data_IF_442466900504
#
_entry.id   IF_442466900504
#
_cell.length_a   1.000
_cell.length_b   1.000
_cell.length_c   1.000
_cell.angle_alpha   90.00
_cell.angle_beta   90.00
_cell.angle_gamma   90.00
#
_symmetry.space_group_name_H-M   'P 1'
#
loop_
_entity.id
_entity.type
_entity.pdbx_description
1 polymer ?
#
# COMPACT_ATOMS: atom_id res chain seq x y z
N UNK A 1 -49.33 57.00 21.07
CA UNK A 1 -48.51 57.76 20.26
C UNK A 1 -48.75 57.77 18.91
N UNK A 2 -48.34 58.38 18.26
CA UNK A 2 -48.32 58.54 16.66
C UNK A 2 -47.20 57.74 16.05
N UNK A 3 -47.30 56.74 15.15
CA UNK A 3 -47.96 56.55 13.97
C UNK A 3 -47.48 57.67 13.03
N UNK A 4 -46.68 56.86 11.69
CA UNK A 4 -47.48 57.81 10.33
C UNK A 4 -46.68 56.40 9.11
N UNK A 5 -48.04 55.97 8.22
CA UNK A 5 -47.32 55.61 7.15
C UNK A 5 -47.68 56.66 5.92
N UNK A 6 -47.84 56.30 4.59
CA UNK A 6 -48.22 55.04 3.66
C UNK A 6 -46.83 55.29 2.62
N UNK A 7 -47.45 54.24 1.32
CA UNK A 7 -46.39 54.18 0.08
C UNK A 7 -47.19 54.86 -1.33
N UNK A 8 -47.21 54.37 -1.99
CA UNK A 8 -47.47 54.46 -3.55
C UNK A 8 -46.08 54.65 -4.52
N UNK A 9 -46.39 54.63 -5.37
CA UNK A 9 -47.83 53.74 -6.06
C UNK A 9 -47.45 53.60 -7.93
N UNK A 10 -47.89 52.86 -8.83
CA UNK A 10 -48.05 52.77 -10.10
C UNK A 10 -47.80 53.66 -11.47
N UNK A 11 -46.98 53.49 -12.29
CA UNK A 11 -47.20 53.29 -13.75
C UNK A 11 -46.20 52.85 -14.29
N UNK A 12 -46.32 52.41 -15.72
CA UNK A 12 -47.22 51.56 -16.59
C UNK A 12 -46.67 52.42 -17.96
N UNK A 13 -46.65 51.03 -18.81
CA UNK A 13 -46.89 50.85 -20.59
C UNK A 13 -45.50 51.96 -20.99
N UNK A 14 -45.25 51.42 -22.37
CA UNK A 14 -45.42 50.74 -23.58
C UNK A 14 -44.46 50.47 -24.47
N UNK A 15 -44.56 49.61 -25.33
CA UNK A 15 -43.91 49.43 -26.92
C UNK A 15 -43.42 48.35 -26.56
N UNK A 16 -43.11 46.92 -27.76
CA UNK A 16 -43.14 46.71 -29.13
C UNK A 16 -42.38 47.53 -30.01
N UNK A 17 -41.54 46.75 -31.02
CA UNK A 17 -41.59 45.42 -31.39
C UNK A 17 -40.14 44.94 -31.88
N UNK A 18 -39.79 43.75 -32.88
CA UNK A 18 -40.10 42.49 -33.08
C UNK A 18 -39.04 41.71 -33.83
N UNK A 19 -38.92 40.44 -34.20
CA UNK A 19 -39.56 39.26 -34.08
C UNK A 19 -39.05 38.17 -33.60
N UNK A 20 -39.40 36.69 -33.78
CA UNK A 20 -39.81 35.68 -34.76
C UNK A 20 -38.68 35.95 -35.79
N UNK A 21 -38.35 34.45 -36.21
CA UNK A 21 -38.48 33.26 -36.07
C UNK A 21 -37.12 32.59 -36.31
N UNK A 22 -37.58 31.05 -36.65
CA UNK A 22 -37.99 29.70 -36.52
C UNK A 22 -37.60 28.51 -35.58
N UNK A 23 -38.52 27.12 -35.29
CA UNK A 23 -38.51 26.31 -35.85
C UNK A 23 -37.81 25.43 -36.79
N UNK A 24 -37.34 24.32 -36.73
CA UNK A 24 -36.99 23.15 -37.53
C UNK A 24 -36.44 21.64 -36.48
N UNK A 25 -37.39 21.13 -37.17
CA UNK A 25 -37.32 19.57 -36.39
C UNK A 25 -36.31 18.65 -37.09
N UNK A 26 -35.72 17.62 -36.88
CA UNK A 26 -35.10 16.02 -38.09
C UNK A 26 -33.57 16.83 -38.04
N UNK A 27 -32.50 15.54 -38.08
CA UNK A 27 -32.64 14.13 -38.49
C UNK A 27 -32.55 13.09 -37.08
N UNK A 28 -32.68 11.81 -37.21
CA UNK A 28 -31.97 10.61 -36.80
C UNK A 28 -31.40 9.81 -37.65
N UNK A 29 -29.47 9.98 -37.61
CA UNK A 29 -28.97 8.77 -37.68
C UNK A 29 -28.50 8.25 -36.16
N UNK A 30 -28.54 6.96 -36.48
CA UNK A 30 -28.11 5.60 -35.23
C UNK A 30 -26.75 5.28 -35.44
N UNK A 31 -25.70 6.01 -34.74
CA UNK A 31 -24.55 5.49 -34.10
C UNK A 31 -24.93 4.62 -33.28
N UNK A 32 -24.21 3.31 -33.78
CA UNK A 32 -24.19 2.32 -32.41
C UNK A 32 -22.67 2.39 -32.00
N UNK A 33 -22.39 3.07 -31.05
CA UNK A 33 -21.80 2.93 -30.04
C UNK A 33 -21.32 1.84 -29.41
N UNK A 34 -20.50 0.76 -29.67
CA UNK A 34 -20.49 -0.45 -28.81
C UNK A 34 -19.21 0.33 -27.77
N UNK A 35 -20.04 0.72 -26.72
CA UNK A 35 -20.11 0.82 -25.45
C UNK A 35 -19.06 -0.23 -25.03
N UNK A 36 -17.85 -0.68 -25.36
CA UNK A 36 -16.71 -1.81 -24.35
C UNK A 36 -17.03 -1.06 -22.28
N UNK A 37 -17.54 -1.67 -21.88
CA UNK A 37 -17.27 -1.58 -20.32
C UNK A 37 -15.66 -1.38 -20.04
N UNK A 38 -14.93 -0.98 -18.91
CA UNK A 38 -13.96 -0.88 -18.63
C UNK A 38 -12.55 -1.27 -19.24
N UNK A 39 -12.57 0.43 -19.94
CA UNK A 39 -11.56 1.42 -19.90
C UNK A 39 -11.15 1.17 -18.65
N UNK A 40 -10.44 0.80 -17.68
CA UNK A 40 -9.81 0.90 -16.37
C UNK A 40 -9.35 2.34 -16.67
N UNK A 41 -10.53 3.64 -15.71
CA UNK A 41 -9.96 5.00 -15.94
C UNK A 41 -8.75 4.69 -15.11
N UNK A 42 -7.50 5.06 -15.22
CA UNK A 42 -6.41 4.72 -14.41
C UNK A 42 -6.18 6.25 -13.16
N UNK A 43 -7.27 5.83 -11.66
CA UNK A 43 -6.99 6.74 -11.25
C UNK A 43 -5.98 5.92 -9.71
N UNK A 44 -4.60 6.34 -10.97
CA UNK A 44 -3.63 7.10 -9.90
C UNK A 44 -4.36 8.44 -9.22
N UNK A 45 -4.70 8.63 -8.38
CA UNK A 45 -5.88 10.02 -8.07
C UNK A 45 -4.43 10.69 -7.47
N UNK A 46 -4.54 12.01 -8.65
CA UNK A 46 -3.68 12.81 -8.96
C UNK A 46 -3.13 13.40 -7.60
N UNK A 47 -1.97 13.01 -7.81
CA UNK A 47 -1.35 13.18 -6.55
C UNK A 47 -0.63 14.52 -5.79
N UNK A 48 -1.59 15.01 -4.77
CA UNK A 48 -1.49 16.67 -4.36
C UNK A 48 -0.22 16.59 -4.13
N UNK A 49 0.60 16.25 -3.51
CA UNK A 49 1.97 16.33 -3.16
C UNK A 49 2.85 16.28 -4.17
N UNK A 50 3.00 16.29 -5.25
CA UNK A 50 3.83 16.71 -6.58
C UNK A 50 3.93 18.60 -6.57
N UNK A 51 3.13 19.34 -5.70
CA UNK A 51 3.08 20.22 -5.56
C UNK A 51 3.93 21.09 -4.49
N UNK A 52 5.21 22.04 -4.87
CA UNK A 52 5.77 22.54 -3.92
C UNK A 52 7.15 22.27 -3.21
N UNK A 53 7.83 21.64 -3.71
CA UNK A 53 9.31 21.67 -3.65
C UNK A 53 10.62 22.21 -4.04
N UNK A 54 10.64 23.43 -4.73
CA UNK A 54 11.46 23.70 -5.91
C UNK A 54 12.46 24.07 -5.59
N UNK A 55 14.24 23.44 -5.17
CA UNK A 55 15.10 24.14 -5.26
C UNK A 55 15.67 24.44 -6.72
N UNK A 56 15.66 26.09 -6.70
CA UNK A 56 16.18 26.74 -8.38
C UNK A 56 17.59 27.00 -7.78
N UNK A 57 18.14 26.16 -9.06
CA UNK A 57 20.25 26.85 -8.61
C UNK A 57 20.51 27.42 -9.92
N UNK A 58 20.81 28.51 -9.29
CA UNK A 58 21.46 29.21 -10.44
C UNK A 58 22.91 28.88 -10.98
N UNK A 59 23.06 27.76 -11.75
CA UNK A 59 24.20 27.47 -12.18
C UNK A 59 24.11 26.27 -13.71
N UNK A 60 24.82 26.22 -14.19
CA UNK A 60 24.47 25.19 -15.17
C UNK A 60 24.57 24.04 -14.67
N UNK A 61 23.46 23.20 -15.86
CA UNK A 61 22.88 21.76 -15.84
C UNK A 61 23.91 20.78 -15.45
N UNK A 62 24.92 20.55 -16.49
CA UNK A 62 25.89 19.53 -17.03
C UNK A 62 26.85 19.44 -16.10
N UNK A 63 26.88 20.51 -14.95
CA UNK A 63 27.65 20.81 -13.56
C UNK A 63 26.88 19.33 -12.86
N UNK A 64 25.82 19.64 -12.69
CA UNK A 64 25.13 18.31 -11.29
C UNK A 64 25.33 17.38 -11.85
N UNK A 65 24.71 16.34 -12.87
CA UNK A 65 25.00 15.40 -13.64
C UNK A 65 26.60 15.10 -13.42
N UNK A 66 27.03 15.91 -13.65
CA UNK A 66 28.75 15.04 -13.68
C UNK A 66 29.05 15.32 -12.83
N UNK A 67 28.51 15.88 -11.47
CA UNK A 67 28.96 15.86 -9.58
C UNK A 67 28.53 14.64 -8.94
N UNK A 68 27.10 14.14 -9.43
CA UNK A 68 26.30 13.14 -8.86
C UNK A 68 26.95 11.68 -9.49
N UNK A 69 27.61 12.13 -10.40
CA UNK A 69 28.47 10.74 -11.03
C UNK A 69 29.75 10.16 -10.45
N UNK A 70 29.99 11.31 -9.56
CA UNK A 70 31.76 11.08 -9.10
C UNK A 70 31.51 10.89 -7.68
N UNK A 71 30.03 10.74 -6.87
CA UNK A 71 29.94 10.43 -5.40
C UNK A 71 28.82 9.58 -5.14
N UNK A 72 28.41 9.08 -4.12
CA UNK A 72 27.55 8.31 -3.98
C UNK A 72 26.20 8.22 -4.26
N UNK A 73 25.63 8.83 -5.38
CA UNK A 73 25.04 9.20 -6.11
C UNK A 73 24.93 7.55 -7.17
N UNK A 74 23.67 7.03 -7.47
CA UNK A 74 24.05 5.72 -8.69
C UNK A 74 22.81 6.56 -9.98
N UNK A 75 23.49 6.87 -11.08
CA UNK A 75 22.37 6.94 -12.06
C UNK A 75 21.71 5.65 -12.45
N UNK A 76 20.46 5.75 -12.33
CA UNK A 76 19.51 4.99 -13.59
C UNK A 76 19.25 4.70 -14.66
N UNK A 77 20.29 3.64 -15.19
CA UNK A 77 20.70 4.00 -16.78
C UNK A 77 18.96 2.90 -17.21
N UNK A 78 17.96 3.28 -17.43
CA UNK A 78 16.58 2.89 -18.33
C UNK A 78 16.98 2.26 -19.49
N UNK A 79 17.73 1.59 -20.15
CA UNK A 79 17.97 0.77 -21.05
C UNK A 79 16.41 1.01 -21.61
N UNK A 80 16.69 0.61 -23.11
CA UNK A 80 15.26 0.49 -24.27
C UNK A 80 15.21 -0.90 -23.42
N UNK A 81 15.89 -2.30 -23.11
CA UNK A 81 15.63 -3.34 -22.78
C UNK A 81 15.19 -3.19 -21.38
N UNK A 82 14.62 -2.47 -20.55
CA UNK A 82 13.95 -2.76 -19.33
C UNK A 82 12.77 -3.04 -19.24
N UNK A 83 12.88 -4.87 -19.05
CA UNK A 83 12.14 -5.73 -18.55
C UNK A 83 11.98 -5.56 -17.07
N UNK A 84 11.09 -4.41 -16.71
CA UNK A 84 11.28 -4.53 -15.20
C UNK A 84 9.71 -5.21 -15.09
N UNK A 85 10.10 -6.58 -14.30
CA UNK A 85 9.51 -7.80 -13.71
C UNK A 85 8.89 -7.26 -12.52
N UNK A 86 9.07 -5.73 -11.80
CA UNK A 86 7.98 -5.24 -10.99
C UNK A 86 6.73 -5.03 -11.75
N UNK A 87 5.95 -5.97 -10.65
CA UNK A 87 4.41 -6.42 -10.88
C UNK A 87 3.67 -5.17 -10.46
N UNK A 88 3.94 -3.91 -10.49
CA UNK A 88 3.13 -2.84 -10.08
C UNK A 88 1.71 -3.15 -9.65
N UNK A 89 1.03 -4.29 -10.63
CA UNK A 89 -0.23 -4.20 -10.15
C UNK A 89 -0.52 -4.72 -8.91
N UNK A 90 0.38 -5.80 -8.18
CA UNK A 90 0.24 -6.35 -6.86
C UNK A 90 0.75 -5.55 -5.73
N UNK A 91 1.29 -4.17 -6.03
CA UNK A 91 0.99 -2.86 -4.94
C UNK A 91 -0.32 -2.08 -5.75
N UNK A 92 -0.31 -2.11 -6.86
CA UNK A 92 -2.20 -1.43 -6.65
C UNK A 92 -2.93 -2.26 -6.48
N UNK A 93 -3.36 -3.54 -6.75
CA UNK A 93 -4.19 -4.38 -6.63
C UNK A 93 -4.87 -4.22 -4.95
N UNK A 94 -3.95 -3.69 -4.27
CA UNK A 94 -4.12 -3.94 -2.71
C UNK A 94 -4.35 -2.41 -1.65
N UNK A 95 -4.77 -1.47 -2.45
CA UNK A 95 -5.31 -0.18 -2.06
C UNK A 95 -6.20 0.74 -2.65
N UNK A 96 -6.86 1.10 -1.67
CA UNK A 96 -8.08 1.15 -1.77
C UNK A 96 -8.27 2.84 -1.12
N UNK A 97 -8.71 3.42 -2.18
CA UNK A 97 -9.46 5.18 -1.35
C UNK A 97 -10.63 5.03 -1.10
N UNK A 98 -11.02 6.14 -0.17
CA UNK A 98 -12.85 6.64 0.34
C UNK A 98 -13.79 6.07 -1.08
N UNK A 99 -13.61 5.72 -2.21
CA UNK A 99 -14.78 6.39 -3.59
C UNK A 99 -14.53 4.39 -3.96
N UNK A 100 -13.24 3.65 -3.52
CA UNK A 100 -13.29 2.42 -4.18
C UNK A 100 -13.98 0.68 -3.23
N UNK A 101 -14.79 1.32 -2.50
CA UNK A 101 -15.59 0.34 -1.23
C UNK A 101 -15.64 -0.74 -1.49
N UNK A 102 -16.94 -1.05 -2.62
CA UNK A 102 -17.19 -2.51 -2.53
C UNK A 102 -15.74 -3.34 -3.43
N UNK A 103 -14.91 -2.75 -4.41
CA UNK A 103 -13.92 -3.78 -4.57
C UNK A 103 -12.70 -3.84 -3.13
N UNK A 104 -13.08 -2.91 -2.46
CA UNK A 104 -12.05 -3.40 -1.31
C UNK A 104 -13.03 -4.60 0.22
N UNK A 105 -14.21 -4.59 -0.05
CA UNK A 105 -15.14 -5.73 0.08
C UNK A 105 -14.76 -6.86 -0.28
N UNK A 106 -14.55 -6.91 -1.92
CA UNK A 106 -14.58 -8.49 -2.63
C UNK A 106 -13.28 -9.09 -1.99
N UNK A 107 -12.42 -8.08 -2.40
CA UNK A 107 -10.75 -8.28 -1.86
C UNK A 107 -10.67 -8.59 -0.20
N UNK A 108 -11.21 -7.79 0.48
CA UNK A 108 -11.22 -8.17 2.02
C UNK A 108 -11.93 -9.59 2.43
N UNK A 109 -12.79 -9.92 1.41
CA UNK A 109 -13.06 -11.71 1.71
C UNK A 109 -12.95 -12.73 1.21
N UNK A 110 -12.20 -12.03 -0.32
CA UNK A 110 -10.85 -13.21 -1.07
C UNK A 110 -9.67 -12.99 0.18
N UNK A 111 -9.22 -12.32 0.98
CA UNK A 111 -7.69 -12.29 1.64
C UNK A 111 -8.55 -13.40 2.99
N UNK A 112 -10.03 -12.75 3.67
CA UNK A 112 -10.20 -13.53 4.64
C UNK A 112 -10.30 -14.97 4.43
N UNK A 113 -11.14 -14.99 2.84
CA UNK A 113 -10.86 -16.61 2.46
C UNK A 113 -9.72 -17.54 2.68
N UNK A 114 -8.62 -16.46 2.02
CA UNK A 114 -7.38 -17.08 2.06
C UNK A 114 -6.64 -17.82 3.79
N UNK A 115 -6.86 -16.20 4.17
CA UNK A 115 -6.48 -16.18 5.98
C UNK A 115 -7.07 -17.62 6.78
N UNK A 116 -8.27 -18.02 6.31
CA UNK A 116 -8.84 -19.23 7.30
C UNK A 116 -7.86 -20.17 6.72
N UNK A 117 -7.94 -20.36 5.07
CA UNK A 117 -7.36 -22.09 4.89
C UNK A 117 -5.59 -22.07 4.89
N UNK A 118 -5.21 -20.69 4.70
CA UNK A 118 -3.33 -20.80 5.38
C UNK A 118 -3.64 -21.23 6.74
N UNK A 119 -4.07 -20.38 7.57
CA UNK A 119 -4.29 -20.90 9.31
C UNK A 119 -4.85 -22.18 9.18
N UNK A 120 -5.60 -23.03 8.57
CA UNK A 120 -5.79 -24.32 8.65
C UNK A 120 -4.41 -25.26 8.41
N UNK A 121 -3.47 -24.33 6.97
CA UNK A 121 -2.60 -25.47 6.78
C UNK A 121 -1.54 -25.07 7.73
N UNK A 122 -1.23 -24.06 8.80
CA UNK A 122 -0.34 -23.40 9.79
C UNK A 122 -0.66 -24.07 10.66
N UNK A 123 -1.64 -24.16 11.04
CA UNK A 123 -2.11 -25.21 12.96
C UNK A 123 -1.65 -26.75 12.75
N UNK A 124 -2.27 -27.10 11.65
CA UNK A 124 -1.73 -28.98 11.50
C UNK A 124 -0.59 -28.92 10.85
N UNK A 125 0.32 -28.03 10.51
CA UNK A 125 1.51 -28.14 10.45
C UNK A 125 2.79 -27.58 11.41
N UNK A 126 3.67 -28.53 11.97
CA UNK A 126 4.07 -29.59 11.73
C UNK A 126 4.16 -30.42 12.25
N UNK A 127 2.65 -30.52 13.09
CA UNK A 127 2.05 -31.38 14.13
C UNK A 127 1.64 -32.78 13.47
N UNK A 128 1.18 -33.82 14.53
CA UNK A 128 0.19 -35.01 13.92
C UNK A 128 -1.04 -33.64 13.92
N UNK A 129 -2.23 -33.89 12.45
CA UNK A 129 -2.59 -33.90 12.61
C UNK A 129 -4.36 -34.16 13.61
N UNK A 130 -5.18 -33.07 14.06
CA UNK A 130 -5.69 -33.17 14.88
C UNK A 130 -5.65 -32.74 16.53
N UNK A 131 -3.97 -32.20 16.60
CA UNK A 131 -3.68 -31.77 17.80
C UNK A 131 -4.29 -30.51 18.47
N UNK A 132 -5.69 -30.23 18.59
CA UNK A 132 -6.24 -29.63 18.91
C UNK A 132 -6.63 -27.75 18.76
N UNK A 133 -6.97 -28.30 17.68
CA UNK A 133 -7.79 -27.22 16.79
C UNK A 133 -9.06 -27.33 16.56
N UNK A 134 -9.77 -28.57 17.07
CA UNK A 134 -11.21 -29.07 17.35
C UNK A 134 -11.35 -29.69 18.88
N UNK A 135 -12.42 -29.01 18.97
CA UNK A 135 -13.24 -29.60 20.20
C UNK A 135 -14.75 -29.65 20.27
N UNK A 136 -15.50 -31.04 21.43
CA UNK A 136 -16.58 -31.20 21.49
C UNK A 136 -17.31 -29.73 21.96
N UNK A 137 -17.71 -29.20 20.95
CA UNK A 137 -18.52 -27.81 21.16
C UNK A 137 -17.94 -26.94 21.20
N UNK A 138 -17.06 -26.82 20.27
CA UNK A 138 -16.30 -26.12 19.38
C UNK A 138 -17.68 -25.12 18.91
N UNK A 139 -16.95 -23.93 18.66
CA UNK A 139 -17.62 -22.64 17.89
C UNK A 139 -18.07 -22.44 16.51
N UNK A 140 -17.35 -23.15 15.94
CA UNK A 140 -17.09 -22.85 14.23
C UNK A 140 -17.33 -24.30 13.78
N UNK A 141 -18.12 -24.28 11.97
CA UNK A 141 -18.23 -25.79 11.81
C UNK A 141 -16.92 -25.81 10.65
N UNK A 142 -17.12 -26.53 9.82
CA UNK A 142 -15.67 -26.84 8.64
C UNK A 142 -16.64 -26.58 7.57
N UNK A 143 -18.00 -26.14 7.18
CA UNK A 143 -18.57 -25.09 6.31
C UNK A 143 -17.64 -23.83 6.18
N UNK A 144 -17.17 -23.11 6.96
CA UNK A 144 -16.43 -21.64 7.01
C UNK A 144 -14.90 -22.20 6.14
N UNK A 145 -14.63 -23.52 5.97
CA UNK A 145 -13.66 -23.86 4.98
C UNK A 145 -13.90 -24.12 3.79
N UNK A 146 -15.23 -25.02 3.51
CA UNK A 146 -15.93 -24.66 2.41
C UNK A 146 -15.65 -23.23 1.55
N UNK A 147 -16.66 -23.01 2.26
CA UNK A 147 -17.24 -21.27 1.59
C UNK A 147 -15.89 -20.70 1.37
N UNK A 148 -14.95 -20.47 1.86
CA UNK A 148 -13.79 -19.88 1.43
C UNK A 148 -12.59 -20.94 0.22
N UNK A 149 -12.90 -21.99 0.33
CA UNK A 149 -12.07 -23.03 -1.28
C UNK A 149 -13.19 -22.45 -2.26
N UNK A 150 -14.17 -22.77 -1.98
CA UNK A 150 -15.12 -22.15 -3.12
C UNK A 150 -14.56 -20.20 -3.64
N UNK A 151 -14.79 -19.45 -2.57
CA UNK A 151 -14.59 -17.97 -3.10
C UNK A 151 -13.08 -17.94 -3.83
N UNK A 152 -12.12 -18.64 -3.09
CA UNK A 152 -10.43 -19.18 -3.82
C UNK A 152 -10.64 -19.47 -5.50
N UNK A 153 -11.36 -20.87 -5.35
CA UNK A 153 -11.88 -21.34 -6.59
C UNK A 153 -12.57 -20.50 -7.51
N UNK A 154 -13.56 -19.78 -7.36
CA UNK A 154 -13.74 -18.67 -7.62
C UNK A 154 -13.01 -17.63 -8.78
N UNK A 155 -12.39 -16.92 -8.05
CA UNK A 155 -11.16 -15.82 -8.25
C UNK A 155 -9.98 -16.45 -9.03
N UNK A 156 -9.72 -18.24 -8.67
CA UNK A 156 -8.56 -18.65 -9.30
C UNK A 156 -8.69 -19.19 -11.06
N UNK A 157 -10.67 -19.38 -11.05
CA UNK A 157 -10.67 -19.27 -12.15
C UNK A 157 -10.81 -17.95 -13.14
N UNK A 158 -11.45 -16.90 -12.49
CA UNK A 158 -11.80 -15.50 -12.79
C UNK A 158 -10.07 -15.19 -13.65
N UNK A 159 -8.85 -15.03 -12.63
CA UNK A 159 -8.00 -15.06 -13.07
C UNK A 159 -7.28 -15.56 -14.25
N UNK A 160 -7.20 -17.04 -14.16
CA UNK A 160 -6.84 -17.80 -15.24
C UNK A 160 -8.19 -17.34 -16.74
N UNK A 161 -9.09 -17.10 -16.94
CA UNK A 161 -9.90 -17.05 -17.90
C UNK A 161 -9.52 -15.13 -18.38
N UNK A 162 -9.14 -14.11 -17.46
CA UNK A 162 -8.09 -13.40 -17.65
C UNK A 162 -6.83 -13.31 -18.65
N UNK A 163 -5.75 -13.95 -18.09
CA UNK A 163 -4.68 -14.64 -18.40
C UNK A 163 -5.33 -15.32 -20.30
N UNK A 164 -6.25 -15.83 -20.59
CA UNK A 164 -6.53 -16.64 -21.96
C UNK A 164 -6.87 -15.29 -22.76
N UNK A 165 -7.30 -13.67 -22.07
CA UNK A 165 -7.79 -12.85 -23.13
C UNK A 165 -9.69 -13.03 -23.03
N UNK A 166 -10.13 -13.59 -22.66
CA UNK A 166 -11.46 -14.29 -22.85
C UNK A 166 -12.80 -12.83 -22.44
N UNK A 167 -13.22 -12.44 -23.28
CA UNK A 167 -13.66 -10.96 -22.66
C UNK A 167 -15.21 -11.28 -22.29
N UNK A 168 -15.67 -12.33 -21.32
CA UNK A 168 -17.16 -12.37 -21.08
C UNK A 168 -16.85 -12.86 -19.71
N UNK A 169 -15.98 -12.05 -18.70
CA UNK A 169 -16.36 -12.92 -17.25
C UNK A 169 -16.49 -11.42 -16.51
N UNK A 170 -17.74 -11.21 -16.21
CA UNK A 170 -17.17 -10.51 -14.70
C UNK A 170 -17.10 -10.57 -13.72
N UNK A 171 -16.21 -10.62 -12.95
CA UNK A 171 -15.81 -10.81 -11.60
C UNK A 171 -17.22 -10.99 -10.49
N UNK A 172 -17.52 -12.30 -11.10
CA UNK A 172 -18.84 -12.89 -9.78
C UNK A 172 -18.15 -12.86 -8.67
N UNK A 173 -17.24 -12.07 -8.02
CA UNK A 173 -17.12 -12.40 -6.59
C UNK A 173 -18.26 -11.53 -5.87
N UNK A 174 -18.94 -11.81 -6.42
CA UNK A 174 -20.42 -10.67 -5.56
C UNK A 174 -21.59 -11.26 -4.84
N UNK A 175 -21.26 -12.78 -4.36
CA UNK A 175 -22.46 -13.53 -3.62
C UNK A 175 -22.08 -13.19 -2.54
N UNK A 176 -22.45 -12.31 -1.53
CA UNK A 176 -22.61 -11.35 -0.44
C UNK A 176 -22.26 -12.55 0.60
N UNK A 177 -21.30 -12.99 0.62
CA UNK A 177 -20.50 -13.76 2.12
C UNK A 177 -21.17 -13.03 3.41
N UNK A 178 -21.65 -14.16 4.20
CA UNK A 178 -22.94 -13.66 4.95
C UNK A 178 -21.91 -13.45 6.26
N UNK A 179 -22.06 -12.41 6.96
CA UNK A 179 -21.81 -11.36 8.20
C UNK A 179 -21.20 -12.48 9.18
N UNK A 180 -21.98 -13.49 9.09
CA UNK A 180 -21.81 -14.51 10.10
C UNK A 180 -20.22 -15.76 9.85
N UNK A 181 -20.08 -15.57 8.49
CA UNK A 181 -19.25 -16.19 8.31
C UNK A 181 -17.83 -15.66 8.81
N UNK A 182 -17.86 -13.93 7.99
CA UNK A 182 -17.15 -13.14 8.13
C UNK A 182 -16.74 -13.43 9.54
N UNK A 183 -18.02 -13.63 10.63
CA UNK A 183 -17.48 -13.72 12.23
C UNK A 183 -16.94 -14.72 12.48
N UNK A 184 -17.08 -15.78 12.30
CA UNK A 184 -16.18 -17.08 12.39
C UNK A 184 -15.08 -17.34 12.19
N UNK A 185 -14.73 -16.73 10.58
CA UNK A 185 -13.38 -17.07 10.93
C UNK A 185 -12.43 -16.02 11.01
N UNK A 186 -13.47 -14.32 11.22
CA UNK A 186 -12.60 -13.89 13.00
C UNK A 186 -12.46 -14.65 13.98
N UNK A 187 -13.47 -15.02 14.58
CA UNK A 187 -13.50 -16.39 15.74
C UNK A 187 -12.12 -16.96 15.72
N UNK A 188 -11.70 -17.71 14.36
CA UNK A 188 -10.29 -18.35 13.84
C UNK A 188 -9.25 -17.59 14.39
N UNK A 189 -9.54 -17.20 13.13
CA UNK A 189 -8.43 -16.00 12.85
C UNK A 189 -7.28 -15.11 13.60
N UNK A 190 -8.48 -14.34 14.48
CA UNK A 190 -8.28 -13.65 16.22
C UNK A 190 -8.55 -14.29 17.32
N UNK A 191 -9.42 -14.93 17.62
CA UNK A 191 -9.44 -15.73 18.68
C UNK A 191 -8.84 -16.75 19.01
N UNK A 192 -9.99 -17.14 19.74
CA UNK A 192 -9.44 -19.20 20.04
C UNK A 192 -10.23 -19.90 20.24
N UNK A 193 -11.34 -19.13 18.98
CA UNK A 193 -11.99 -20.82 18.97
C UNK A 193 -11.65 -21.62 17.94
N UNK A 194 -12.26 -23.36 18.29
CA UNK A 194 -11.97 -24.05 17.86
C UNK A 194 -13.19 -24.61 16.63
N UNK A 195 -12.65 -25.49 15.95
CA UNK A 195 -14.02 -25.81 15.27
C UNK A 195 -14.42 -27.28 16.03
N UNK A 196 -15.98 -27.41 15.51
CA UNK A 196 -16.17 -29.08 16.02
C UNK A 196 -15.84 -29.91 16.06
N UNK A 197 -15.47 -30.99 16.77
CA UNK A 197 -14.77 -32.35 16.73
C UNK A 197 -15.61 -33.02 15.59
N UNK A 198 -14.56 -33.50 14.40
CA UNK A 198 -15.27 -34.73 13.87
C UNK A 198 -14.06 -35.28 13.91
N UNK A 199 -13.93 -36.26 12.42
CA UNK A 199 -13.09 -37.74 12.12
C UNK A 199 -11.84 -37.39 11.23
N UNK A 200 -10.82 -37.80 11.79
CA UNK A 200 -9.38 -37.64 11.16
C UNK A 200 -9.72 -37.68 9.97
N UNK A 201 -10.21 -38.59 8.88
CA UNK A 201 -10.58 -38.49 7.90
C UNK A 201 -10.97 -36.95 7.06
N UNK A 202 -12.09 -36.92 7.71
CA UNK A 202 -12.63 -35.07 7.09
C UNK A 202 -11.21 -34.01 7.52
N UNK A 203 -10.79 -34.15 8.56
CA UNK A 203 -10.05 -33.21 9.06
C UNK A 203 -8.47 -33.37 7.81
N UNK A 204 -7.95 -34.58 7.44
CA UNK A 204 -6.96 -34.88 6.55
C UNK A 204 -7.48 -34.28 5.19
N UNK A 205 -8.64 -34.67 4.76
CA UNK A 205 -9.43 -34.27 3.31
C UNK A 205 -9.58 -32.55 3.42
N UNK A 206 -10.33 -31.72 4.39
CA UNK A 206 -9.63 -30.46 4.25
C UNK A 206 -8.25 -30.15 4.62
N UNK A 207 -7.60 -30.46 5.15
CA UNK A 207 -5.86 -30.13 5.09
C UNK A 207 -5.68 -30.25 4.05
N UNK A 208 -5.44 -31.26 2.35
CA UNK A 208 -5.65 -31.67 1.60
C UNK A 208 -5.57 -30.71 0.62
N UNK A 209 -7.18 -30.35 0.70
CA UNK A 209 -7.76 -29.86 -0.19
C UNK A 209 -6.90 -27.87 -0.20
N UNK A 210 -7.35 -27.54 1.26
CA UNK A 210 -6.70 -25.92 1.78
C UNK A 210 -5.03 -26.69 1.33
N UNK A 211 -4.23 -27.45 1.19
CA UNK A 211 -2.90 -27.58 0.82
C UNK A 211 -2.62 -27.30 -0.77
N UNK A 212 -3.62 -27.85 -1.18
CA UNK A 212 -3.62 -27.89 -2.75
C UNK A 212 -3.90 -26.97 -3.59
N UNK A 213 -5.37 -26.26 -3.19
CA UNK A 213 -5.68 -24.52 -3.20
C UNK A 213 -4.52 -23.62 -3.54
N UNK A 214 -3.53 -23.78 -2.11
CA UNK A 214 -2.71 -22.66 -1.68
C UNK A 214 -1.56 -22.88 -2.79
N UNK A 215 -1.15 -24.17 -3.22
CA UNK A 215 -0.53 -24.41 -4.50
C UNK A 215 -0.71 -23.82 -5.84
N UNK A 216 -1.81 -24.35 -5.97
CA UNK A 216 -2.38 -23.47 -7.02
C UNK A 216 -2.78 -22.26 -7.39
N UNK A 217 -2.97 -21.67 -6.17
CA UNK A 217 -2.97 -19.77 -5.93
C UNK A 217 -1.10 -19.37 -5.77
N UNK A 218 -0.25 -19.93 -5.68
CA UNK A 218 1.11 -19.44 -5.82
C UNK A 218 1.58 -18.64 -6.69
N UNK A 219 1.42 -18.97 -7.95
CA UNK A 219 2.19 -17.94 -9.19
C UNK A 219 0.90 -17.17 -9.47
N UNK A 220 -0.21 -16.87 -9.29
CA UNK A 220 -1.35 -16.09 -9.16
C UNK A 220 -1.43 -14.83 -8.12
N UNK A 221 -1.34 -14.96 -6.90
CA UNK A 221 -1.47 -14.79 -5.87
C UNK A 221 -0.14 -14.43 -5.14
N UNK A 222 0.93 -13.78 -5.04
CA UNK A 222 2.13 -13.71 -5.12
C UNK A 222 2.02 -12.88 -3.32
N UNK A 223 0.92 -11.89 -3.26
CA UNK A 223 0.83 -11.42 -2.10
C UNK A 223 0.56 -12.20 -0.81
N UNK A 224 0.14 -13.79 -1.30
CA UNK A 224 0.05 -14.61 -0.20
C UNK A 224 1.37 -14.88 0.80
N UNK A 225 2.59 -14.64 0.11
CA UNK A 225 3.63 -15.26 0.84
C UNK A 225 4.03 -13.93 1.87
N UNK A 226 3.62 -12.89 1.71
CA UNK A 226 3.52 -11.64 3.17
C UNK A 226 2.43 -11.05 4.01
N UNK A 227 1.12 -11.13 3.58
CA UNK A 227 -0.13 -10.93 3.64
C UNK A 227 -0.78 -11.24 4.55
N UNK A 228 -0.34 -12.75 5.19
CA UNK A 228 -0.36 -13.66 6.71
C UNK A 228 -1.71 -14.33 6.87
N UNK A 229 -2.16 -14.41 8.03
CA UNK A 229 -3.39 -15.22 8.71
C UNK A 229 -4.14 -14.15 8.96
N UNK A 230 -4.04 -12.77 9.41
CA UNK A 230 -5.32 -12.29 10.26
C UNK A 230 -5.75 -10.97 9.61
N UNK A 231 -5.62 -11.17 8.26
CA UNK A 231 -6.35 -10.57 7.51
C UNK A 231 -6.50 -8.62 7.98
N UNK A 232 -5.11 -8.06 8.77
CA UNK A 232 -5.05 -6.90 8.61
C UNK A 232 -4.98 -6.04 7.51
N UNK A 233 -4.75 -4.61 7.85
CA UNK A 233 -5.59 -3.72 7.03
C UNK A 233 -4.57 -2.33 7.34
N UNK A 234 -4.14 -1.39 7.02
CA UNK A 234 -3.65 -0.17 7.37
C UNK A 234 -4.52 0.52 6.56
N UNK A 235 -5.19 1.88 7.26
CA UNK A 235 -5.77 2.89 6.58
C UNK A 235 -4.65 4.37 7.22
N UNK A 236 -4.61 4.51 6.28
CA UNK A 236 -3.34 6.12 6.26
C UNK A 236 -4.34 7.34 5.59
N UNK A 237 -4.16 7.79 5.83
CA UNK A 237 -5.39 9.22 6.27
C UNK A 237 -4.62 10.37 5.50
N UNK A 238 -5.30 10.70 4.11
CA UNK A 238 -4.81 11.97 3.40
C UNK A 238 -3.98 13.49 4.12
N UNK A 239 -3.03 13.78 3.28
CA UNK A 239 -2.63 15.16 3.87
C UNK A 239 -1.98 15.40 5.56
N UNK A 240 -1.87 13.82 6.02
CA UNK A 240 -0.75 13.66 7.33
C UNK A 240 0.21 13.17 7.41
N UNK A 241 1.09 13.81 7.12
CA UNK A 241 2.55 13.23 7.60
C UNK A 241 2.90 13.25 8.92
N UNK A 242 4.10 12.38 8.73
CA UNK A 242 4.42 11.73 10.04
C UNK A 242 3.82 10.62 11.00
N UNK A 243 2.86 9.85 10.17
CA UNK A 243 2.31 8.77 10.90
C UNK A 243 0.88 9.12 11.35
N UNK A 244 0.78 10.30 11.90
CA UNK A 244 -0.38 10.95 12.76
C UNK A 244 -1.95 10.18 12.00
N UNK A 245 -2.13 9.36 12.97
CA UNK A 245 -3.75 8.70 12.58
C UNK A 245 -4.18 7.84 11.61
N UNK A 246 -2.69 7.18 11.16
CA UNK A 246 -2.87 5.66 10.72
C UNK A 246 -3.37 4.80 11.84
N UNK A 247 -3.90 3.94 11.29
CA UNK A 247 -4.21 3.05 12.14
C UNK A 247 -4.24 1.75 11.62
N UNK A 248 -3.91 0.22 12.03
CA UNK A 248 -3.94 -1.03 11.97
C UNK A 248 -5.04 -1.18 12.42
N UNK A 249 -5.99 -2.28 11.60
CA UNK A 249 -7.14 -2.74 11.92
C UNK A 249 -7.32 -4.22 11.20
N UNK A 250 -7.97 -5.40 11.85
CA UNK A 250 -8.88 -6.77 11.19
C UNK A 250 -10.30 -6.72 11.16
N UNK A 251 -10.54 -5.50 11.48
CA UNK A 251 -12.31 -5.54 11.34
C UNK A 251 -12.80 -4.92 10.38
N UNK A 252 -13.76 -5.37 9.38
CA UNK A 252 -14.38 -4.74 8.10
C UNK A 252 -15.18 -3.73 8.99
N UNK A 253 -16.34 -3.96 9.69
CA UNK A 253 -16.80 -2.78 10.16
C UNK A 253 -16.10 -1.46 10.80
N UNK A 254 -15.31 -1.41 11.43
CA UNK A 254 -14.39 -0.55 11.73
C UNK A 254 -13.53 -0.08 10.71
N UNK A 255 -12.98 -0.56 10.10
CA UNK A 255 -12.59 -0.04 8.79
C UNK A 255 -13.59 0.30 7.68
N UNK A 256 -14.65 -0.07 7.53
CA UNK A 256 -16.11 0.68 7.34
C UNK A 256 -16.16 1.72 8.04
N UNK A 257 -16.12 1.54 9.36
CA UNK A 257 -16.38 3.26 9.85
C UNK A 257 -15.96 4.29 10.14
N UNK A 258 -15.05 4.13 8.85
CA UNK A 258 -14.00 5.39 8.85
C UNK A 258 -14.80 6.27 7.22
N UNK A 259 -15.26 5.46 6.76
CA UNK A 259 -16.57 6.02 5.25
C UNK A 259 -18.14 6.54 6.37
N UNK A 260 -18.00 6.47 7.52
CA UNK A 260 -19.17 6.83 8.26
C UNK A 260 -19.14 8.67 8.85
N UNK A 261 -19.72 9.32 8.31
CA UNK A 261 -19.97 11.23 8.74
C UNK A 261 -19.71 11.13 10.00
N UNK A 262 -20.61 10.14 10.94
CA UNK A 262 -20.64 10.33 12.62
C UNK A 262 -19.15 10.85 13.63
N UNK A 263 -17.83 10.27 12.42
CA UNK A 263 -16.87 10.28 12.60
C UNK A 263 -16.17 11.57 13.63
N UNK A 264 -16.32 11.84 14.63
CA UNK A 264 -15.79 13.60 15.26
C UNK A 264 -14.66 13.64 15.16
N UNK A 265 -13.56 12.67 14.86
CA UNK A 265 -12.26 13.34 14.65
C UNK A 265 -12.09 13.46 13.63
N UNK A 266 -12.68 12.86 12.59
CA UNK A 266 -12.67 13.17 10.76
C UNK A 266 -13.46 13.87 9.98
N UNK A 267 -13.29 15.03 9.55
CA UNK A 267 -14.34 16.06 8.71
C UNK A 267 -14.43 15.04 7.37
N UNK A 268 -16.23 14.87 7.02
CA UNK A 268 -16.34 14.19 5.93
C UNK A 268 -15.60 14.65 5.01
N UNK A 269 -15.24 15.09 4.26
CA UNK A 269 -14.05 15.89 3.34
C UNK A 269 -12.16 14.57 3.40
N UNK A 270 -12.48 13.99 4.43
CA UNK A 270 -11.20 13.51 4.86
C UNK A 270 -10.79 12.32 3.88
N UNK A 271 -10.55 12.18 2.62
CA UNK A 271 -9.55 11.42 2.07
C UNK A 271 -8.38 10.25 3.02
N UNK A 272 -9.18 9.28 2.28
CA UNK A 272 -8.32 8.13 3.18
C UNK A 272 -7.64 6.95 2.17
N UNK A 273 -6.46 6.08 2.38
CA UNK A 273 -6.22 5.34 1.94
C UNK A 273 -6.20 3.81 2.48
N UNK A 274 -6.80 2.82 2.48
CA UNK A 274 -6.98 1.48 2.99
C UNK A 274 -5.93 0.45 2.25
N UNK A 275 -4.87 -0.06 2.82
CA UNK A 275 -3.75 -1.13 1.98
C UNK A 275 -3.78 -2.38 3.00
N UNK A 276 -3.57 -3.35 2.45
CA UNK A 276 -3.43 -4.62 2.97
C UNK A 276 -2.13 -4.80 3.80
N UNK A 277 -1.57 -4.97 4.69
CA UNK A 277 -0.72 -4.76 5.69
C UNK A 277 -0.10 -6.14 5.76
N UNK A 278 1.31 -5.55 5.77
CA UNK A 278 2.47 -6.89 5.57
C UNK A 278 2.48 -7.51 7.21
N UNK A 279 2.45 -8.59 7.09
CA UNK A 279 2.18 -9.41 8.10
C UNK A 279 3.26 -10.14 8.74
N UNK A 280 3.98 -10.92 7.68
CA UNK A 280 5.61 -11.28 7.64
C UNK A 280 6.36 -10.38 6.94
N UNK A 281 6.61 -9.35 7.74
CA UNK A 281 7.61 -8.77 6.90
C UNK A 281 9.23 -9.55 7.84
N UNK A 282 10.17 -8.90 7.03
CA UNK A 282 11.71 -9.29 7.59
C UNK A 282 11.56 -8.32 9.00
N UNK A 283 12.26 -9.29 10.02
CA UNK A 283 12.24 -9.02 11.67
C UNK A 283 13.76 -8.75 11.40
N UNK A 284 14.75 -7.94 12.61
CA UNK A 284 15.85 -7.58 12.50
C UNK A 284 15.72 -7.85 14.36
N UNK A 285 16.48 -8.88 14.88
CA UNK A 285 16.17 -9.00 16.38
C UNK A 285 14.81 -9.13 16.80
N UNK A 286 13.88 -9.77 16.42
CA UNK A 286 12.00 -9.54 16.72
C UNK A 286 11.82 -7.97 16.02
N UNK A 287 12.41 -7.41 15.86
CA UNK A 287 11.78 -6.18 15.20
C UNK A 287 11.35 -5.64 13.82
N UNK A 288 10.51 -4.90 13.66
CA UNK A 288 9.88 -4.22 12.43
C UNK A 288 10.82 -3.32 12.19
N UNK A 289 11.20 -3.11 11.34
CA UNK A 289 11.94 -1.75 10.55
C UNK A 289 11.47 -1.68 8.94
N UNK A 290 11.37 -0.24 8.69
CA UNK A 290 11.43 -0.10 7.04
C UNK A 290 13.06 1.01 7.20
N UNK A 291 12.86 0.69 5.41
CA UNK A 291 14.31 1.37 4.68
C UNK A 291 13.99 2.69 4.17
N UNK A 292 14.72 4.03 4.57
CA UNK A 292 14.49 5.02 3.78
C UNK A 292 15.33 5.28 2.99
N UNK A 293 14.78 5.26 1.60
CA UNK A 293 15.76 5.66 0.84
C UNK A 293 15.50 6.90 -0.11
N UNK A 294 16.95 7.82 -0.25
CA UNK A 294 16.95 8.60 -1.02
C UNK A 294 17.19 8.84 -2.28
N UNK A 295 16.25 9.22 -3.47
CA UNK A 295 16.29 9.35 -4.73
C UNK A 295 16.03 11.02 -5.13
N UNK A 296 17.01 11.30 -6.21
CA UNK A 296 16.39 12.46 -6.60
C UNK A 296 16.14 12.31 -8.52
N UNK A 297 15.14 13.60 -8.78
CA UNK A 297 14.59 13.55 -10.61
C UNK A 297 15.50 14.76 -10.57
N UNK A 298 16.19 14.67 -11.76
CA UNK A 298 16.97 15.84 -12.21
C UNK A 298 16.22 16.15 -13.93
N UNK A 299 15.51 15.62 -14.14
CA UNK A 299 14.75 15.07 -15.68
C UNK A 299 13.40 14.39 -15.50
N UNK A 300 12.49 14.91 -16.59
CA UNK A 300 11.31 14.25 -16.94
C UNK A 300 11.59 13.74 -18.29
N UNK A 301 12.12 13.98 -19.02
CA UNK A 301 12.12 13.99 -20.79
C UNK A 301 13.67 14.32 -21.13
N UNK A 302 14.81 13.28 -20.82
CA UNK A 302 14.47 12.09 -20.87
C UNK A 302 14.29 12.17 -18.95
N UNK A 303 13.81 11.02 -18.99
CA UNK A 303 13.79 10.55 -17.30
C UNK A 303 15.07 10.46 -16.47
N UNK A 304 15.47 11.10 -15.80
CA UNK A 304 16.88 11.05 -15.33
C UNK A 304 16.77 10.73 -13.93
N UNK A 305 16.79 9.51 -13.10
CA UNK A 305 16.62 9.13 -11.27
C UNK A 305 18.33 9.22 -11.26
N UNK A 306 18.18 9.22 -9.70
CA UNK A 306 19.52 9.61 -9.38
C UNK A 306 18.83 8.33 -7.50
N UNK A 307 19.64 7.44 -7.20
CA UNK A 307 19.55 6.82 -6.18
C UNK A 307 20.45 7.02 -5.69
N UNK A 308 20.65 7.25 -3.89
CA UNK A 308 21.53 7.40 -3.15
C UNK A 308 22.53 5.69 -2.98
N UNK A 309 23.32 6.23 -2.69
CA UNK A 309 23.84 4.55 -2.08
C UNK A 309 23.60 4.28 -0.85
N UNK A 310 23.72 5.11 0.39
CA UNK A 310 23.37 5.05 1.37
C UNK A 310 21.76 5.25 1.40
N UNK A 311 21.54 4.42 2.62
CA UNK A 311 20.13 4.29 2.91
C UNK A 311 20.20 4.46 4.59
N UNK A 312 18.55 4.53 5.62
CA UNK A 312 18.88 4.17 6.62
C UNK A 312 17.63 3.69 7.36
N UNK A 313 17.87 2.18 8.08
CA UNK A 313 16.34 2.03 8.92
C UNK A 313 15.49 2.54 10.09
N UNK A 314 14.68 2.37 10.19
CA UNK A 314 13.95 2.94 11.32
C UNK A 314 13.10 1.80 12.32
N UNK A 315 13.32 1.39 13.33
CA UNK A 315 12.64 0.84 14.45
C UNK A 315 12.02 0.89 15.08
N UNK A 316 10.83 0.09 14.82
CA UNK A 316 9.72 0.10 15.93
C UNK A 316 10.22 -0.50 17.49
N UNK A 317 10.22 0.02 18.30
CA UNK A 317 10.53 0.46 19.93
C UNK A 317 10.09 -0.47 20.57
N UNK A 318 9.16 -1.45 19.77
CA UNK A 318 8.84 -3.11 20.62
C UNK A 318 8.83 -4.13 19.94
N UNK A 319 9.12 -5.59 20.45
CA UNK A 319 8.82 -6.98 19.55
C UNK A 319 7.43 -6.75 18.70
N UNK A 320 7.91 -7.63 17.63
CA UNK A 320 6.68 -7.58 16.39
C UNK A 320 5.73 -8.91 16.63
N UNK A 321 4.60 -8.42 16.77
CA UNK A 321 3.28 -9.30 17.31
C UNK A 321 2.36 -8.96 16.64
N UNK A 322 0.96 -9.79 16.28
CA UNK A 322 -0.36 -10.00 15.65
C UNK A 322 -1.26 -9.49 16.26
N UNK A 323 -1.18 -9.73 17.43
CA UNK A 323 -2.02 -9.96 18.65
C UNK A 323 -2.09 -8.42 19.41
N UNK A 324 -1.04 -7.49 18.86
CA UNK A 324 -1.13 -6.01 19.32
C UNK A 324 -0.97 -5.00 19.00
N UNK A 325 -2.34 -4.43 17.93
CA UNK A 325 -2.15 -3.35 16.76
C UNK A 325 -1.73 -2.16 17.39
N UNK A 326 -1.21 -2.30 18.37
CA UNK A 326 -0.56 -0.57 18.91
C UNK A 326 0.85 -0.28 18.32
N UNK A 327 0.57 1.15 17.84
CA UNK A 327 1.34 2.00 16.96
C UNK A 327 2.89 1.61 16.90
N UNK A 328 3.44 1.70 18.38
CA UNK A 328 4.94 1.60 19.25
C UNK A 328 5.34 0.32 18.72
N UNK A 329 4.37 -0.91 17.84
CA UNK A 329 4.73 -2.00 17.43
C UNK A 329 4.60 -2.30 15.52
N UNK A 330 4.13 -1.43 14.83
CA UNK A 330 3.83 -1.49 14.02
C UNK A 330 4.11 0.25 12.90
N UNK A 331 4.08 0.61 13.55
CA UNK A 331 4.55 2.12 12.82
C UNK A 331 6.43 2.51 12.77
N UNK A 332 6.65 2.37 11.87
CA UNK A 332 8.01 2.92 11.88
C UNK A 332 8.72 4.31 11.95
N UNK A 333 7.96 5.20 11.77
CA UNK A 333 7.75 6.98 12.08
C UNK A 333 8.48 7.09 13.09
N UNK A 334 9.65 8.28 13.18
CA UNK A 334 10.86 8.50 13.96
C UNK A 334 9.93 9.48 14.57
N UNK A 335 8.79 10.29 14.37
CA UNK A 335 7.73 10.86 14.64
C UNK A 335 6.95 10.13 15.95
N UNK A 336 6.89 9.20 15.65
CA UNK A 336 6.02 8.24 16.55
C UNK A 336 6.90 7.75 17.32
N UNK A 337 7.61 6.73 17.23
CA UNK A 337 8.35 5.90 17.80
C UNK A 337 9.80 6.76 19.07
N UNK A 338 9.91 7.84 19.07
CA UNK A 338 10.50 8.70 19.84
C UNK A 338 9.90 9.04 20.83
N UNK A 339 8.02 8.62 21.53
CA UNK A 339 7.57 9.22 22.29
C UNK A 339 7.87 7.58 23.42
N UNK A 340 8.46 6.18 22.88
CA UNK A 340 8.36 5.27 23.77
C UNK A 340 9.73 4.76 23.68
N UNK A 341 9.78 3.83 25.03
CA UNK A 341 11.58 3.54 25.43
C UNK A 341 11.69 2.50 24.06
N UNK A 342 13.28 1.63 24.44
CA UNK A 342 13.27 0.58 23.57
C UNK A 342 12.99 -0.96 24.27
N UNK A 343 12.28 -1.35 23.98
CA UNK A 343 11.54 -2.60 24.15
C UNK A 343 12.06 -4.00 23.59
N UNK A 344 12.47 -3.58 22.65
CA UNK A 344 13.44 -4.86 21.36
C UNK A 344 14.57 -5.64 22.69
N UNK A 345 14.76 -6.51 21.85
CA UNK A 345 16.05 -7.18 22.72
C UNK A 345 17.45 -6.39 22.62
N UNK A 346 17.61 -5.40 23.95
CA UNK A 346 17.89 -4.05 24.40
C UNK A 346 19.66 -3.99 24.23
N UNK A 347 20.29 -5.25 23.96
CA UNK A 347 21.65 -5.14 23.70
C UNK A 347 21.87 -5.49 22.25
N UNK A 348 21.18 -5.93 21.20
CA UNK A 348 20.93 -6.12 19.73
C UNK A 348 20.79 -4.92 18.80
N UNK A 349 20.06 -3.67 19.24
CA UNK A 349 19.14 -2.65 18.38
C UNK A 349 19.31 -1.62 19.20
N UNK A 350 19.92 -0.39 18.40
CA UNK A 350 20.65 1.12 18.37
C UNK A 350 19.19 1.48 19.59
N UNK A 351 19.59 1.87 20.53
CA UNK A 351 18.67 2.92 21.50
C UNK A 351 18.11 4.22 20.58
N UNK A 352 18.59 5.03 19.88
CA UNK A 352 18.10 5.43 18.42
C UNK A 352 17.13 5.00 17.54
N UNK A 353 17.20 3.60 17.52
CA UNK A 353 15.89 2.68 16.18
C UNK A 353 16.55 3.69 15.28
N UNK A 354 17.92 3.82 14.51
CA UNK A 354 18.25 3.96 13.64
C UNK A 354 19.85 3.04 13.08
N UNK A 355 19.70 2.68 11.98
CA UNK A 355 20.83 1.82 11.39
C UNK A 355 21.36 2.47 10.35
N UNK A 356 22.44 2.53 9.66
CA UNK A 356 22.75 3.02 7.76
C UNK A 356 22.66 1.54 7.65
N UNK A 357 22.71 1.78 6.19
CA UNK A 357 22.65 1.17 4.83
C UNK A 357 24.12 0.03 5.17
N UNK A 358 25.48 0.46 5.89
CA UNK A 358 26.29 -0.09 6.26
C UNK A 358 25.99 -1.40 7.49
N UNK A 359 25.42 -0.75 8.44
CA UNK A 359 25.04 -2.12 9.46
C UNK A 359 24.26 -2.50 9.04
N UNK A 360 23.35 -2.73 8.60
CA UNK A 360 22.27 -3.61 8.05
C UNK A 360 23.02 -4.55 6.86
N UNK A 361 23.53 -4.11 6.08
CA UNK A 361 24.66 -5.19 4.94
C UNK A 361 25.08 -6.07 5.89
N UNK A 362 26.42 -5.58 6.96
CA UNK A 362 26.75 -6.29 8.33
C UNK A 362 26.24 -7.37 9.10
N UNK A 363 24.93 -7.01 9.14
CA UNK A 363 23.68 -7.78 9.69
C UNK A 363 23.60 -9.15 8.86
N UNK A 364 23.10 -8.80 7.58
CA UNK A 364 22.51 -9.54 6.06
C UNK A 364 23.91 -10.96 6.55
N UNK A 365 24.96 -9.93 6.17
CA UNK A 365 26.09 -11.10 5.90
C UNK A 365 26.85 -12.07 6.86
N UNK A 366 26.46 -11.24 8.41
CA UNK A 366 26.49 -12.38 9.57
C UNK A 366 25.22 -13.35 9.87
N UNK A 367 24.31 -12.94 8.93
CA UNK A 367 23.20 -13.55 9.12
C UNK A 367 22.99 -14.67 7.89
N UNK A 368 24.29 -14.87 7.42
CA UNK A 368 24.13 -15.85 5.91
C UNK A 368 23.46 -15.36 4.67
N UNK A 369 22.94 -14.12 4.13
CA UNK A 369 22.31 -12.96 3.53
C UNK A 369 22.83 -12.36 2.62
N UNK A 370 24.00 -12.67 2.64
CA UNK A 370 25.42 -11.86 2.00
C UNK A 370 24.82 -11.21 0.36
N UNK A 371 23.99 -11.99 -0.13
CA UNK A 371 23.68 -11.64 -1.29
C UNK A 371 22.66 -10.95 -1.66
N UNK A 372 21.20 -10.89 0.00
CA UNK A 372 20.55 -10.46 -0.39
C UNK A 372 20.43 -8.68 -0.43
N UNK A 373 21.60 -8.06 -0.10
CA UNK A 373 21.38 -6.64 -0.11
C UNK A 373 21.64 -5.79 -1.63
N UNK A 374 22.54 -6.15 -2.27
CA UNK A 374 22.73 -6.04 -3.76
C UNK A 374 22.28 -6.36 -4.67
N UNK A 375 21.40 -8.25 -4.35
CA UNK A 375 20.83 -8.67 -5.53
C UNK A 375 19.45 -8.91 -5.21
N UNK A 376 18.84 -8.45 -4.10
CA UNK A 376 17.37 -8.30 -4.15
C UNK A 376 16.88 -6.93 -3.66
N UNK A 377 17.59 -6.67 -2.43
CA UNK A 377 17.21 -5.41 -1.89
C UNK A 377 17.50 -3.93 -2.93
N UNK A 378 18.41 -3.76 -2.78
CA UNK A 378 18.93 -2.65 -3.52
C UNK A 378 18.26 -2.52 -4.85
N UNK A 379 18.71 -3.60 -5.88
CA UNK A 379 18.32 -3.98 -7.09
C UNK A 379 16.14 -3.76 -7.02
N UNK A 380 15.79 -4.27 -6.10
CA UNK A 380 13.89 -4.27 -5.62
C UNK A 380 13.84 -2.97 -5.61
N UNK A 381 14.53 -2.25 -5.10
CA UNK A 381 14.33 -0.69 -4.87
C UNK A 381 14.39 -0.15 -6.05
N UNK A 382 15.82 0.12 -6.41
CA UNK A 382 15.97 0.19 -7.95
C UNK A 382 15.01 0.16 -8.83
N UNK A 383 14.56 -1.07 -8.91
CA UNK A 383 13.55 -1.22 -10.01
C UNK A 383 12.37 -0.98 -9.77
N UNK A 384 11.53 -0.83 -8.60
CA UNK A 384 10.72 0.11 -8.09
C UNK A 384 10.16 1.30 -8.09
N UNK A 385 11.43 2.32 -7.84
CA UNK A 385 11.79 3.40 -8.41
C UNK A 385 11.45 3.70 -10.18
N UNK A 386 12.17 2.96 -10.66
CA UNK A 386 11.75 2.80 -12.52
C UNK A 386 10.71 2.85 -12.54
N UNK A 387 9.81 2.04 -11.89
CA UNK A 387 8.99 1.44 -12.22
C UNK A 387 7.58 2.63 -11.73
N UNK A 388 7.44 3.38 -10.56
CA UNK A 388 6.65 4.05 -10.14
C UNK A 388 6.88 5.66 -11.19
N UNK A 389 8.37 5.84 -10.96
CA UNK A 389 8.67 7.09 -11.83
C UNK A 389 8.03 6.96 -13.67
N UNK A 390 8.30 6.00 -13.91
CA UNK A 390 7.80 6.16 -15.51
C UNK A 390 6.35 5.57 -15.36
N UNK A 391 5.41 5.39 -14.75
CA UNK A 391 3.94 5.61 -14.72
C UNK A 391 3.11 6.93 -13.99
N UNK A 392 4.23 7.56 -13.12
CA UNK A 392 3.92 9.05 -13.09
C UNK A 392 4.76 10.06 -14.28
N UNK A 393 5.23 9.54 -15.02
CA UNK A 393 6.13 10.50 -16.11
C UNK A 393 4.94 11.09 -16.63
N UNK A 394 4.05 11.28 -17.83
CA UNK A 394 2.79 11.54 -18.12
C UNK A 394 2.45 12.84 -17.38
N UNK A 395 2.80 12.76 -16.22
CA UNK A 395 2.01 13.92 -15.41
C UNK A 395 2.83 14.88 -14.89
N UNK A 396 4.10 14.54 -15.15
CA UNK A 396 5.08 15.69 -14.73
C UNK A 396 5.59 16.47 -16.10
N UNK A 397 5.47 18.01 -15.55
CA UNK A 397 6.21 18.78 -16.26
C UNK A 397 7.46 19.05 -16.34
N UNK A 398 8.20 18.76 -17.26
CA UNK A 398 9.52 19.09 -17.03
C UNK A 398 10.06 20.96 -17.26
N UNK A 399 10.40 21.04 -16.05
CA UNK A 399 10.82 22.48 -15.26
C UNK A 399 12.31 22.93 -15.62
N UNK A 400 13.00 23.38 -16.64
CA UNK A 400 14.31 23.82 -16.58
C UNK A 400 14.90 24.08 -15.78
N UNK A 401 16.66 24.22 -15.30
CA UNK A 401 17.00 24.12 -14.28
C UNK A 401 16.61 23.79 -13.03
N UNK A 402 15.69 22.45 -12.39
CA UNK A 402 14.88 22.10 -11.44
C UNK A 402 15.18 20.93 -11.42
N UNK A 403 15.67 20.49 -9.97
CA UNK A 403 15.32 18.62 -9.49
C UNK A 403 14.65 18.59 -8.52
N UNK A 404 14.07 17.79 -7.83
CA UNK A 404 12.99 17.20 -6.89
C UNK A 404 14.12 15.99 -6.62
N UNK A 405 13.90 16.57 -4.79
CA UNK A 405 14.43 15.21 -3.90
C UNK A 405 14.01 14.31 -3.37
N UNK A 406 13.67 13.48 -3.47
CA UNK A 406 12.29 12.40 -2.87
C UNK A 406 12.96 11.09 -1.31
N UNK A 407 12.01 10.77 -0.66
CA UNK A 407 12.54 9.59 0.42
C UNK A 407 11.41 8.80 -0.27
N UNK A 408 11.63 7.62 -0.52
CA UNK A 408 10.97 6.56 -0.75
C UNK A 408 11.14 5.70 0.61
N UNK A 409 10.01 5.43 1.40
CA UNK A 409 10.37 4.15 2.45
C UNK A 409 9.77 2.97 1.79
N UNK A 410 10.55 1.92 2.21
CA UNK A 410 10.56 0.43 1.30
C UNK A 410 10.16 -0.35 2.84
N UNK A 411 9.44 -1.26 2.86
CA UNK A 411 9.74 -2.47 3.72
C UNK A 411 10.45 -3.68 3.15
N UNK A 412 10.70 -4.32 4.11
CA UNK A 412 11.21 -6.03 3.07
C UNK A 412 10.31 -7.21 3.93
N UNK A 413 10.04 -8.15 2.75
CA UNK A 413 9.24 -9.26 3.47
C UNK A 413 9.92 -10.45 3.96
N UNK A 414 9.89 -10.93 4.74
CA UNK A 414 10.60 -12.27 5.26
C UNK A 414 11.36 -13.39 3.40
N UNK A 415 11.57 -13.22 2.38
CA UNK A 415 12.15 -13.81 1.42
C UNK A 415 13.13 -12.07 0.77
N UNK A 416 13.19 -11.42 1.76
CA UNK A 416 13.91 -9.94 1.77
C UNK A 416 13.21 -9.13 0.35
N UNK A 417 12.09 -9.46 -0.19
CA UNK A 417 11.84 -8.58 -1.24
C UNK A 417 11.36 -7.62 -0.83
N UNK A 418 12.02 -6.10 -1.49
CA UNK A 418 11.31 -5.12 -1.12
C UNK A 418 9.65 -4.54 -1.12
N UNK A 419 9.44 -3.67 -1.03
CA UNK A 419 7.74 -3.21 -0.87
C UNK A 419 7.76 -1.73 -1.01
N UNK A 420 7.31 -0.74 -1.28
CA UNK A 420 7.52 0.42 -1.40
C UNK A 420 6.20 0.51 -0.67
N UNK A 421 6.00 1.79 0.18
CA UNK A 421 5.02 2.32 1.84
C UNK A 421 4.54 3.57 0.86
N UNK A 422 5.53 4.21 0.87
CA UNK A 422 5.20 5.65 0.61
C UNK A 422 6.59 6.34 -0.22
N UNK A 423 6.22 7.18 -1.12
CA UNK A 423 7.07 8.47 -1.47
C UNK A 423 6.86 9.71 -1.04
N UNK A 424 7.93 10.47 -0.13
CA UNK A 424 7.81 11.56 0.42
C UNK A 424 8.63 12.42 -0.52
N UNK A 425 8.12 13.67 -1.22
CA UNK A 425 8.42 14.65 -1.69
C UNK A 425 8.73 15.58 -0.46
N UNK A 426 9.66 16.41 -0.50
CA UNK A 426 10.80 17.15 0.93
C UNK A 426 10.87 16.14 1.57
N UNK A 427 11.84 15.18 1.61
CA UNK A 427 11.73 14.12 3.11
C UNK A 427 12.31 15.10 4.26
N UNK A 428 11.89 14.19 5.07
CA UNK A 428 12.59 14.91 6.43
C UNK A 428 14.03 14.74 6.64
N UNK A 429 15.04 15.89 6.74
CA UNK A 429 16.54 16.05 6.84
C UNK A 429 16.79 16.82 8.33
N UNK A 430 15.92 16.17 9.25
CA UNK A 430 16.02 16.03 10.54
C UNK A 430 17.59 15.88 11.00
N UNK A 431 18.05 16.54 12.34
CA UNK A 431 19.22 15.62 12.54
C UNK A 431 19.16 14.63 14.18
N UNK A 432 18.23 14.12 13.50
CA UNK A 432 16.55 13.44 14.54
C UNK A 432 17.90 11.97 16.00
N UNK A 433 18.88 11.87 14.94
CA UNK A 433 19.83 10.74 15.64
C UNK A 433 21.11 10.74 14.74
N UNK A 434 21.84 10.21 15.87
CA UNK A 434 23.47 9.98 14.85
C UNK A 434 23.68 9.62 13.46
N UNK A 435 22.92 8.47 13.16
CA UNK A 435 22.62 8.23 11.70
C UNK A 435 22.16 9.32 11.00
N UNK A 436 21.16 9.67 11.05
CA UNK A 436 20.68 10.81 10.14
C UNK A 436 21.24 12.41 9.86
N UNK A 437 21.78 12.66 11.67
CA UNK A 437 22.93 13.61 11.27
C UNK A 437 24.59 13.76 10.98
N UNK A 438 24.69 12.28 10.76
CA UNK A 438 25.91 12.31 9.30
C UNK A 438 25.33 11.70 8.23
N UNK A 439 24.24 11.26 7.42
CA UNK A 439 24.20 10.97 6.35
C UNK A 439 23.41 12.20 5.94
N UNK A 440 22.44 12.92 6.44
CA UNK A 440 21.87 13.54 5.75
C UNK A 440 23.30 14.90 5.23
N UNK A 441 23.34 15.44 6.25
CA UNK A 441 25.13 16.45 5.59
C UNK A 441 25.53 15.53 4.47
N UNK A 442 25.61 14.55 4.47
CA UNK A 442 27.27 13.56 3.52
C UNK A 442 25.97 13.48 2.08
N UNK A 443 25.00 13.29 2.03
CA UNK A 443 23.91 13.36 0.94
C UNK A 443 23.64 14.89 0.69
N UNK A 444 23.15 15.75 1.45
CA UNK A 444 23.19 17.13 0.58
C UNK A 444 24.62 17.74 0.33
N UNK A 445 25.77 17.50 0.63
CA UNK A 445 27.34 17.88 0.25
C UNK A 445 27.18 17.10 -1.02
N UNK A 446 27.04 15.93 -1.21
CA UNK A 446 27.42 15.06 -2.50
C UNK A 446 26.12 15.77 -3.28
N UNK A 447 25.10 16.36 -2.98
CA UNK A 447 23.49 16.79 -3.82
C UNK A 447 23.86 18.13 -4.52
N UNK A 448 24.68 19.30 -3.69
CA UNK A 448 24.72 20.41 -4.11
C UNK A 448 25.73 20.99 -4.47
N UNK A 449 27.27 20.10 -3.54
CA UNK A 449 28.48 20.50 -4.12
C UNK A 449 29.26 20.77 -5.17
N UNK A 450 28.51 21.32 -6.52
CA UNK A 450 29.14 21.41 -7.53
C UNK A 450 29.89 23.02 -7.81
N UNK A 451 31.07 22.69 -7.23
CA UNK A 451 32.23 23.63 -7.12
C UNK A 451 33.07 22.99 -8.69
#
# INVERSE_FOLDING_TARGET
TSASSPAGSSSDDSGISSGEKTTSDSEKEGNKENTCPNQTKTVVQSNPFLNNCFAILDGEYPGLRNALRKRNWCEITITSNYRGEVNLEVLEKMVYSQIDRDPFIEDYILTASFSVVKWVVEAYHPGPLGCGVEEVGGEVTYEVIETALENIGKYLLFVKDCELDNPVVEKDVSGSVPRTWLGDVYKIVHGKAKFMLTTEEEVLGVYNECYAVLEAADPFVPQMKWDGTRNIWIVKPGARSRGRGILVLSSLDDILAFSRPTNMNWPEESRYVVQKYIERPLLIHGCKFDIRQWFAITDWQPLTIWMYRESYLRFCSRPFCLENLHESVHLNNYAVQKNYNMECPADELPKEKMWDSKTFKEYLESSGLYYAWEGIIYSGMRDILIATMLSSQEHCEPRPNSFELYGADFMLTEDCKPWLIEINNGPDLSHSTSVTARLVPQMFDDLVKGQ
#
